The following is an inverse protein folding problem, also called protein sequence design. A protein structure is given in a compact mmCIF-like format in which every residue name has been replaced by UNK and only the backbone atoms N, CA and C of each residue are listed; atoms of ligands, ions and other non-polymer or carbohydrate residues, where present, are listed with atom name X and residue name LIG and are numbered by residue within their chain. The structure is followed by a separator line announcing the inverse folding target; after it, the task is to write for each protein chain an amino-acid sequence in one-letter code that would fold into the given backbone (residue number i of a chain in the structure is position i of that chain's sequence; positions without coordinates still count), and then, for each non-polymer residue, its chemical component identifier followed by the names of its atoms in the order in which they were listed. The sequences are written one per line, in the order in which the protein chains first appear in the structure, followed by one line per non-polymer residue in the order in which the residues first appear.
data_IF_658603137878
#
_entry.id   IF_658603137878
#
_cell.length_a   1.000
_cell.length_b   1.000
_cell.length_c   1.000
_cell.angle_alpha   90.00
_cell.angle_beta   90.00
_cell.angle_gamma   90.00
#
_symmetry.space_group_name_H-M   'P 1'
#
loop_
_entity.id
_entity.type
_entity.pdbx_description
1 polymer ?
#
# COMPACT_ATOMS: atom_id res chain seq x y z
N UNK A 1 8.19 27.63 -15.81
CA UNK A 1 6.78 27.23 -15.64
C UNK A 1 6.33 26.04 -15.88
N UNK A 2 6.01 25.32 -14.74
CA UNK A 2 5.17 24.54 -14.25
C UNK A 2 4.19 24.04 -15.11
N UNK A 3 3.48 23.34 -15.63
CA UNK A 3 1.86 24.09 -16.81
C UNK A 3 0.57 23.49 -15.39
N UNK A 4 -0.19 23.35 -15.60
CA UNK A 4 -0.75 23.00 -14.47
C UNK A 4 -1.61 21.49 -15.19
N UNK A 5 -1.25 20.96 -16.60
CA UNK A 5 -0.52 19.76 -17.30
C UNK A 5 -0.10 19.03 -16.89
N UNK A 6 1.27 19.64 -16.55
CA UNK A 6 2.60 18.81 -15.59
C UNK A 6 1.66 18.10 -14.37
N UNK A 7 1.18 19.54 -13.41
CA UNK A 7 0.89 19.21 -12.13
C UNK A 7 -0.11 18.04 -12.37
N UNK A 8 -1.01 18.04 -13.16
CA UNK A 8 -2.14 16.75 -13.57
C UNK A 8 -1.47 15.50 -13.96
N UNK A 9 -0.72 15.55 -14.54
CA UNK A 9 0.20 14.14 -15.12
C UNK A 9 0.90 13.87 -14.01
N UNK A 10 1.45 14.47 -12.96
CA UNK A 10 2.30 14.57 -12.02
C UNK A 10 1.12 13.64 -10.92
N UNK A 11 0.07 14.31 -10.68
CA UNK A 11 -0.68 13.60 -9.25
C UNK A 11 -1.27 12.35 -10.85
N UNK A 12 -1.43 12.23 -11.49
CA UNK A 12 -2.02 11.33 -11.93
C UNK A 12 -1.35 9.95 -11.89
N UNK A 13 0.27 10.09 -12.43
CA UNK A 13 1.20 9.34 -12.08
C UNK A 13 1.21 8.83 -10.85
N UNK A 14 1.53 10.00 -9.67
CA UNK A 14 1.73 9.68 -8.25
C UNK A 14 0.47 9.14 -7.80
N UNK A 15 -0.69 9.17 -8.43
CA UNK A 15 -2.28 8.01 -8.07
C UNK A 15 -2.49 6.89 -8.86
N UNK A 16 -1.93 6.35 -10.28
CA UNK A 16 -1.11 5.22 -10.89
C UNK A 16 0.04 4.05 -9.49
N UNK A 17 1.36 4.93 -8.97
CA UNK A 17 2.24 4.57 -8.57
C UNK A 17 1.92 4.37 -7.41
N UNK A 18 1.27 5.52 -6.30
CA UNK A 18 1.58 5.84 -4.85
C UNK A 18 0.10 6.47 -3.89
N UNK A 19 -1.17 5.77 -4.86
CA UNK A 19 -2.59 6.36 -4.37
C UNK A 19 -3.41 5.71 -4.56
N UNK A 20 -3.64 4.28 -5.00
CA UNK A 20 -4.55 3.60 -5.32
C UNK A 20 -4.40 2.81 -3.95
N UNK A 21 -4.67 3.16 -3.19
CA UNK A 21 -4.87 2.51 -1.77
C UNK A 21 -5.28 3.97 -1.01
N UNK A 22 -5.36 4.68 -1.98
CA UNK A 22 -6.27 6.11 -1.42
C UNK A 22 -7.64 6.38 -1.60
N UNK A 23 -7.82 5.84 -2.94
CA UNK A 23 -9.23 5.69 -3.33
C UNK A 23 -10.19 5.32 -2.36
N UNK A 24 -11.18 5.79 -1.64
CA UNK A 24 -11.86 4.92 -1.10
C UNK A 24 -12.98 4.01 -1.40
N UNK A 25 -13.00 3.85 -2.69
CA UNK A 25 -13.83 2.62 -3.27
C UNK A 25 -12.96 1.58 -3.38
N UNK A 26 -11.56 1.31 -3.37
CA UNK A 26 -10.62 -0.02 -3.56
C UNK A 26 -10.18 -0.43 -2.17
N UNK A 27 -10.64 -1.28 -1.82
CA UNK A 27 -10.19 -2.01 -0.24
C UNK A 27 -9.65 -3.25 -0.79
N UNK A 28 -8.20 -3.54 -0.50
CA UNK A 28 -7.33 -4.61 -0.82
C UNK A 28 -7.94 -5.98 0.24
N UNK A 29 -8.78 -6.90 -0.97
CA UNK A 29 -9.54 -8.04 -0.44
C UNK A 29 -8.21 -9.17 -0.21
N UNK A 30 -7.20 -9.26 -1.12
CA UNK A 30 -6.32 -10.03 -0.57
C UNK A 30 -5.19 -9.54 0.14
N UNK A 31 -5.03 -10.61 1.04
CA UNK A 31 -3.46 -10.81 1.67
C UNK A 31 -2.47 -10.30 0.68
N UNK A 32 -2.20 -10.68 -0.51
CA UNK A 32 -1.49 -10.36 -1.05
C UNK A 32 -1.27 -8.76 -1.67
N UNK A 33 -2.70 -8.24 -2.01
CA UNK A 33 -2.81 -6.84 -2.42
C UNK A 33 -2.48 -5.99 -1.06
N UNK A 34 -2.93 -6.58 0.30
CA UNK A 34 -2.71 -5.67 1.94
C UNK A 34 -0.88 -6.12 1.68
N UNK A 35 -0.06 -6.73 1.62
CA UNK A 35 1.63 -6.92 1.73
C UNK A 35 1.80 -5.74 0.54
N UNK A 36 1.31 -5.70 -0.63
CA UNK A 36 2.01 -4.77 -2.02
C UNK A 36 1.91 -3.35 -1.14
N UNK A 37 0.56 -2.98 -0.57
CA UNK A 37 0.17 -1.86 -0.47
C UNK A 37 1.45 -1.37 0.89
N UNK A 38 1.54 -2.09 1.95
CA UNK A 38 2.47 -1.95 2.50
C UNK A 38 3.87 -1.74 2.35
N UNK A 39 4.19 -2.68 0.92
CA UNK A 39 5.35 -2.41 0.67
C UNK A 39 5.50 -1.09 0.18
N UNK A 40 4.96 -0.52 -0.68
CA UNK A 40 4.24 0.73 -1.18
C UNK A 40 4.55 2.10 -0.06
N UNK A 41 3.84 2.05 0.80
CA UNK A 41 4.17 2.93 2.03
C UNK A 41 4.83 2.48 2.80
N UNK A 42 5.74 1.85 2.99
CA UNK A 42 7.45 1.49 3.18
C UNK A 42 8.14 2.41 1.80
N UNK A 43 8.12 2.20 0.89
CA UNK A 43 8.96 2.81 -0.21
C UNK A 43 8.73 4.44 -0.28
N UNK A 44 7.58 5.14 -0.11
CA UNK A 44 7.00 6.40 -0.33
C UNK A 44 6.55 7.14 0.62
N UNK A 45 5.93 6.54 2.10
CA UNK A 45 5.36 7.36 2.98
C UNK A 45 6.72 7.87 3.71
N UNK A 46 5.91 8.81 4.58
CA UNK A 46 6.67 9.15 5.76
C UNK A 46 7.06 8.31 6.76
N UNK A 47 8.22 8.76 7.13
CA UNK A 47 9.01 8.05 8.29
C UNK A 47 8.50 7.43 9.77
N UNK A 48 6.95 8.05 9.70
CA UNK A 48 6.09 7.00 10.67
C UNK A 48 5.24 6.64 9.62
N UNK A 49 4.89 6.62 8.65
CA UNK A 49 3.75 5.52 7.97
C UNK A 49 4.71 4.04 7.32
N UNK A 50 6.20 4.51 7.36
CA UNK A 50 6.85 3.68 7.10
C UNK A 50 7.25 2.72 8.14
N UNK A 51 7.15 3.02 9.71
CA UNK A 51 7.46 2.06 10.96
C UNK A 51 6.02 1.24 11.04
N UNK A 52 4.92 1.96 10.86
CA UNK A 52 3.38 1.39 11.16
C UNK A 52 3.50 0.31 9.92
N UNK A 53 3.69 0.78 8.43
CA UNK A 53 3.69 -0.50 7.40
C UNK A 53 4.24 -1.75 7.75
N UNK A 54 5.78 -0.98 7.99
CA UNK A 54 6.60 -2.41 8.58
C UNK A 54 6.26 -3.09 9.35
N UNK A 55 5.78 -2.76 10.51
CA UNK A 55 5.22 -3.79 11.80
C UNK A 55 3.75 -4.55 11.23
N UNK A 56 2.93 -4.13 10.26
CA UNK A 56 1.68 -4.42 9.54
C UNK A 56 2.53 -5.44 8.83
N UNK A 57 3.14 -5.35 8.27
CA UNK A 57 3.65 -6.31 6.79
C UNK A 57 4.47 -7.70 7.77
N UNK A 58 4.96 -7.17 8.70
CA UNK A 58 5.79 -8.32 9.51
C UNK A 58 4.87 -9.36 9.86
N UNK A 59 3.89 -8.55 10.59
CA UNK A 59 2.64 -9.15 11.47
C UNK A 59 1.94 -9.90 10.32
N UNK A 60 1.35 -9.75 9.31
CA UNK A 60 0.64 -10.38 7.99
C UNK A 60 1.46 -11.04 7.47
N UNK A 61 3.03 -11.11 7.25
CA UNK A 61 3.92 -12.41 6.86
C UNK A 61 3.63 -13.51 7.79
N UNK A 62 3.96 -13.29 9.37
CA UNK A 62 4.13 -14.17 10.10
C UNK A 62 2.48 -14.53 10.47
N UNK A 63 1.58 -14.48 10.44
CA UNK A 63 0.03 -14.69 10.42
C UNK A 63 -0.54 -15.96 9.35
N UNK A 64 0.71 -16.32 8.68
CA UNK A 64 0.42 -17.15 7.45
C UNK A 64 -0.21 -18.38 7.32
N UNK A 65 -0.15 -18.91 8.60
CA UNK A 65 0.13 -20.58 9.11
C UNK A 65 -1.00 -20.33 10.19
N UNK A 66 -2.47 -20.13 9.66
CA UNK A 66 -3.82 -20.41 10.39
C UNK A 66 -4.75 -21.33 9.43
N UNK A 67 -4.18 -21.96 8.36
CA UNK A 67 -4.75 -23.18 8.24
C UNK A 67 -4.78 -24.15 9.41
N UNK A 68 -6.04 -24.14 10.22
CA UNK A 68 -6.06 -25.16 10.82
C UNK A 68 -6.95 -26.46 10.14
N UNK A 69 -6.08 -27.05 9.56
CA UNK A 69 -6.78 -28.52 9.66
C UNK A 69 -6.93 -29.00 10.18
N UNK A 70 -7.68 -28.81 11.29
CA UNK A 70 -8.64 -30.22 12.47
C UNK A 70 -9.13 -30.92 11.17
N UNK A 71 -8.41 -32.37 10.55
CA UNK A 71 -9.42 -33.47 10.71
C UNK A 71 -9.43 -34.38 12.02
#
# INVERSE_FOLDING_TARGET
MTTSEDFQNLVNQCREHCLWFTAPDRSPSTRAAQIEILRLIERYGTRDDFIRAKRLRIWLLQNSSATFSVS
#
